data_IF_856022143422
#
_entry.id   IF_856022143422
#
_cell.length_a   1.000
_cell.length_b   1.000
_cell.length_c   1.000
_cell.angle_alpha   90.00
_cell.angle_beta   90.00
_cell.angle_gamma   90.00
#
_symmetry.space_group_name_H-M   'P 1'
#
loop_
_entity.id
_entity.type
_entity.pdbx_description
1 polymer ?
#
# COMPACT_ATOMS: atom_id res chain seq x y z
N UNK A 1 7.37 3.60 25.36
CA UNK A 1 6.15 3.39 24.49
C UNK A 1 7.34 2.09 23.86
N UNK A 2 6.47 0.98 23.47
CA UNK A 2 7.03 0.20 22.73
C UNK A 2 6.61 -0.04 21.50
N UNK A 3 7.12 0.42 20.30
CA UNK A 3 6.94 -0.13 18.78
C UNK A 3 7.09 -1.03 18.76
N UNK A 4 5.98 -2.36 18.20
CA UNK A 4 5.84 -3.68 17.76
C UNK A 4 6.83 -3.33 16.66
N UNK A 5 7.90 -3.92 15.97
CA UNK A 5 8.30 -4.04 14.97
C UNK A 5 7.36 -4.83 13.84
N UNK A 6 6.52 -4.08 13.17
CA UNK A 6 5.79 -4.38 11.84
C UNK A 6 6.48 -5.66 10.95
N UNK A 7 5.36 -6.31 10.59
CA UNK A 7 6.37 -7.70 9.99
C UNK A 7 7.08 -7.40 8.76
N UNK A 8 8.49 -7.82 8.63
CA UNK A 8 9.16 -7.13 7.48
C UNK A 8 7.71 -7.74 5.73
N UNK A 9 8.13 -6.28 5.21
CA UNK A 9 7.48 -6.26 3.75
C UNK A 9 7.66 -7.03 2.70
N UNK A 10 6.91 -7.77 2.52
CA UNK A 10 7.75 -8.79 1.52
C UNK A 10 7.67 -8.17 -0.07
N UNK A 11 6.85 -6.88 0.11
CA UNK A 11 7.39 -5.74 -1.29
C UNK A 11 7.09 -4.32 -0.87
N UNK A 12 7.71 -3.49 -1.47
CA UNK A 12 8.04 -2.17 -1.64
C UNK A 12 7.76 -1.32 -2.39
N UNK A 13 6.77 -0.39 -2.62
CA UNK A 13 6.14 0.41 -3.57
C UNK A 13 6.45 1.75 -3.30
N UNK A 14 7.46 2.41 -4.43
CA UNK A 14 7.89 3.81 -3.94
C UNK A 14 6.95 4.87 -5.20
N UNK A 15 6.09 5.43 -4.20
CA UNK A 15 5.48 6.64 -5.11
C UNK A 15 5.69 7.80 -5.13
N UNK A 16 7.20 8.03 -4.16
CA UNK A 16 7.54 9.45 -3.92
C UNK A 16 7.68 10.14 -5.56
N UNK A 17 6.74 11.81 -4.59
CA UNK A 17 6.63 12.71 -6.21
C UNK A 17 5.27 11.75 -7.15
N UNK A 18 4.94 10.95 -6.94
CA UNK A 18 3.98 10.84 -7.72
C UNK A 18 2.11 11.00 -7.30
N UNK A 19 1.60 11.38 -7.98
CA UNK A 19 0.09 11.63 -7.74
C UNK A 19 -0.58 10.52 -7.35
N UNK A 20 -1.53 10.79 -6.52
CA UNK A 20 -1.91 8.87 -5.47
C UNK A 20 -2.68 8.24 -6.26
N UNK A 21 -3.50 8.71 -8.09
CA UNK A 21 -4.31 8.12 -8.81
C UNK A 21 -2.88 7.36 -9.43
N UNK A 22 -1.60 7.62 -9.87
CA UNK A 22 -0.56 7.17 -10.74
C UNK A 22 0.07 5.85 -9.81
N UNK A 23 0.07 6.16 -8.26
CA UNK A 23 0.58 5.31 -7.15
C UNK A 23 -0.88 3.83 -7.16
N UNK A 24 -1.71 4.60 -7.52
CA UNK A 24 -2.76 3.25 -6.84
C UNK A 24 -2.39 2.47 -8.36
N UNK A 25 -2.88 3.06 -9.69
CA UNK A 25 -2.54 2.08 -10.60
C UNK A 25 -1.17 1.29 -10.60
N UNK A 26 0.10 1.82 -10.51
CA UNK A 26 1.92 1.12 -9.95
C UNK A 26 1.08 0.15 -8.88
N UNK A 27 0.49 0.68 -7.96
CA UNK A 27 0.70 -0.30 -7.11
C UNK A 27 -0.33 -1.73 -7.12
N UNK A 28 -1.85 -1.25 -7.97
CA UNK A 28 -2.47 -2.20 -8.22
C UNK A 28 -1.61 -3.13 -9.65
N UNK A 29 -0.84 -2.66 -10.24
CA UNK A 29 -0.15 -3.73 -11.36
C UNK A 29 0.84 -4.51 -10.41
N UNK A 30 1.63 -4.26 -9.25
CA UNK A 30 2.29 -4.60 -8.88
C UNK A 30 1.90 -5.68 -7.73
N UNK A 31 0.45 -6.03 -7.25
CA UNK A 31 0.09 -6.68 -6.12
C UNK A 31 -0.59 -7.57 -7.25
N UNK A 32 -0.66 -7.40 -8.49
CA UNK A 32 -1.68 -8.56 -9.29
C UNK A 32 -1.04 -9.83 -9.33
N UNK A 33 0.68 -10.05 -9.36
CA UNK A 33 0.49 -11.25 -9.87
C UNK A 33 1.93 -11.99 -8.10
N UNK A 34 1.31 -11.13 -7.01
CA UNK A 34 1.69 -11.86 -5.68
C UNK A 34 0.88 -12.53 -4.80
N UNK A 35 1.48 -13.09 -4.36
CA UNK A 35 0.95 -14.79 -2.91
C UNK A 35 -0.04 -13.85 -2.06
N UNK A 36 -1.36 -15.05 -1.69
CA UNK A 36 -2.10 -14.79 -0.72
C UNK A 36 -1.35 -14.57 0.81
N UNK A 37 -1.65 -12.90 1.24
CA UNK A 37 -1.03 -12.80 2.34
C UNK A 37 0.28 -11.82 2.43
N UNK A 38 0.70 -11.67 1.28
CA UNK A 38 1.83 -10.60 1.00
C UNK A 38 1.51 -9.01 1.21
N UNK A 39 2.58 -9.04 2.63
CA UNK A 39 2.73 -7.43 3.09
C UNK A 39 3.40 -6.37 2.06
N UNK A 40 2.69 -5.58 1.91
CA UNK A 40 3.15 -4.45 0.90
C UNK A 40 3.40 -2.83 1.07
N UNK A 41 4.77 -2.55 1.84
CA UNK A 41 4.90 -1.03 1.99
C UNK A 41 4.92 0.07 0.79
N UNK A 42 4.35 0.91 1.40
CA UNK A 42 3.80 1.60 0.33
C UNK A 42 4.24 3.40 0.49
N UNK A 43 5.40 4.01 -0.15
CA UNK A 43 5.90 5.06 0.04
C UNK A 43 5.31 6.02 -0.87
N UNK A 44 4.40 7.25 0.07
CA UNK A 44 3.61 8.28 -0.98
C UNK A 44 3.94 9.76 -0.44
N UNK A 45 4.19 10.40 -1.01
CA UNK A 45 4.03 11.71 -0.66
C UNK A 45 3.15 13.15 -1.31
N UNK A 46 1.97 12.29 -1.81
CA UNK A 46 0.59 13.06 -2.06
C UNK A 46 0.04 13.13 -1.29
N UNK A 47 -0.62 14.29 -0.73
CA UNK A 47 -1.11 14.52 0.16
C UNK A 47 -2.89 14.30 0.28
N UNK A 48 -3.22 13.49 -0.27
CA UNK A 48 -4.31 12.48 -0.73
C UNK A 48 -4.15 10.96 -0.67
N UNK A 49 -3.09 10.37 -0.70
CA UNK A 49 -2.95 8.95 -0.13
C UNK A 49 -3.21 8.77 1.30
N UNK A 50 -3.21 9.78 1.79
CA UNK A 50 -3.78 8.79 3.41
C UNK A 50 -5.16 8.96 3.65
N UNK A 51 -5.63 9.18 2.95
CA UNK A 51 -7.35 9.03 2.14
C UNK A 51 -7.78 8.10 1.55
N UNK A 52 -6.96 8.30 0.35
CA UNK A 52 -7.04 7.57 -0.97
C UNK A 52 -6.38 5.75 -0.96
N UNK A 53 -5.83 5.63 -0.26
CA UNK A 53 -4.95 4.44 -0.09
C UNK A 53 -6.21 3.29 0.96
N UNK A 54 -6.87 3.83 2.30
CA UNK A 54 -7.16 3.18 2.91
C UNK A 54 -8.52 2.64 2.07
N UNK A 55 -9.14 3.79 1.58
CA UNK A 55 -10.50 3.26 0.79
C UNK A 55 -10.26 2.60 -0.52
N UNK A 56 -8.91 2.29 -1.32
CA UNK A 56 -8.49 1.86 -2.47
C UNK A 56 -8.57 0.70 -1.58
N UNK A 57 -7.70 0.23 -0.77
CA UNK A 57 -7.62 -1.14 -0.01
C UNK A 57 -8.92 -1.55 0.59
N UNK A 58 -10.03 -0.78 0.70
CA UNK A 58 -11.47 -1.68 1.33
C UNK A 58 -12.41 -1.78 0.07
N UNK A 59 -12.19 -0.93 -0.92
CA UNK A 59 -12.57 -1.19 -2.40
C UNK A 59 -11.95 -2.36 -3.27
N UNK A 60 -10.36 -2.39 -2.60
CA UNK A 60 -9.58 -4.01 -3.53
C UNK A 60 -9.82 -5.29 -3.31
N UNK A 61 -10.03 -5.00 -1.86
CA UNK A 61 -9.82 -6.38 -0.67
C UNK A 61 -11.09 -7.32 -0.42
N UNK A 62 -12.33 -6.16 -0.91
CA UNK A 62 -13.66 -7.10 -1.74
C UNK A 62 -13.50 -8.02 -2.74
N UNK A 63 -12.54 -7.58 -3.77
CA UNK A 63 -12.10 -8.12 -4.88
C UNK A 63 -11.49 -9.25 -4.65
N UNK A 64 -10.00 -8.82 -3.48
CA UNK A 64 -9.10 -10.18 -3.91
C UNK A 64 -9.31 -10.97 -2.68
N UNK A 65 -9.57 -10.67 -1.59
CA UNK A 65 -10.13 -11.22 -0.36
C UNK A 65 -8.39 -11.70 0.63
N UNK A 66 -7.48 -10.65 0.74
CA UNK A 66 -6.43 -10.48 0.98
C UNK A 66 -6.07 -9.02 1.20
N UNK A 67 -5.70 -9.37 2.85
CA UNK A 67 -5.12 -8.23 3.71
C UNK A 67 -3.89 -7.99 3.36
N UNK A 68 -3.89 -6.72 2.62
CA UNK A 68 -2.73 -5.56 2.38
C UNK A 68 -2.59 -4.46 3.51
N UNK A 69 -1.41 -4.56 4.35
CA UNK A 69 -1.54 -3.50 5.08
C UNK A 69 -0.19 -2.62 4.49
N UNK A 70 -1.06 -1.36 4.24
CA UNK A 70 -0.18 -0.64 3.30
C UNK A 70 0.44 0.37 4.77
N UNK A 71 1.63 0.30 4.98
CA UNK A 71 2.75 0.98 5.89
C UNK A 71 3.27 2.19 4.97
N UNK A 72 2.40 3.35 5.58
CA UNK A 72 2.81 4.74 5.26
C UNK A 72 4.21 5.16 6.09
N UNK A 73 5.16 5.78 5.47
CA UNK A 73 6.46 6.34 5.76
C UNK A 73 6.38 7.45 5.54
N UNK A 74 6.00 8.40 6.86
CA UNK A 74 6.26 10.28 6.52
C UNK A 74 7.68 10.52 5.90
N UNK A 75 7.46 11.22 5.42
CA UNK A 75 8.46 12.26 5.04
C UNK A 75 8.32 13.42 5.97
#
# INVERSE_FOLDING_TARGET
MTETPAPPADITVDGTGLLCVTLLLRLRARIADTAAGTVVHVIATDPAAPLDLPAWCHMTASLTQRPVTVRWLRS
#
